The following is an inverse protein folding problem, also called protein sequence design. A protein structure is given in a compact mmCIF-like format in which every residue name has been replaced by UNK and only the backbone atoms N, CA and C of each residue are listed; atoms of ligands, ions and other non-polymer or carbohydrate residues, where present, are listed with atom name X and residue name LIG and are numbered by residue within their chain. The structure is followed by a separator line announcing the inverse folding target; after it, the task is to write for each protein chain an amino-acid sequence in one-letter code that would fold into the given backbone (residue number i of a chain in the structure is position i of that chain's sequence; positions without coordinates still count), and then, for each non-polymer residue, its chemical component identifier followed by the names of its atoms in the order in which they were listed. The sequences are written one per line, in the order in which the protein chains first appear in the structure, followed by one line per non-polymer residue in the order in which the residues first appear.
data_IF_042581464961
#
_entry.id   IF_042581464961
#
_cell.length_a   1.000
_cell.length_b   1.000
_cell.length_c   1.000
_cell.angle_alpha   90.00
_cell.angle_beta   90.00
_cell.angle_gamma   90.00
#
_symmetry.space_group_name_H-M   'P 1'
#
loop_
_entity.id
_entity.type
_entity.pdbx_description
1 polymer ?
#
# COMPACT_ATOMS: atom_id res chain seq x y z
N UNK A 1 -15.34 4.46 -5.41
CA UNK A 1 -14.00 4.05 -4.97
C UNK A 1 -13.57 5.29 -5.03
N UNK A 2 -12.38 5.74 -4.22
CA UNK A 2 -12.35 7.16 -3.23
C UNK A 2 -10.80 7.16 -4.16
N UNK A 3 -10.04 6.19 -4.78
CA UNK A 3 -8.94 6.30 -5.63
C UNK A 3 -9.02 6.43 -7.67
N UNK A 4 -10.53 6.23 -7.27
CA UNK A 4 -11.04 6.39 -8.66
C UNK A 4 -11.07 4.98 -9.80
N UNK A 5 -11.51 5.19 -10.79
CA UNK A 5 -11.32 4.19 -11.42
C UNK A 5 -10.15 3.81 -12.21
N UNK A 6 -9.40 4.58 -12.39
CA UNK A 6 -8.03 4.79 -13.15
C UNK A 6 -6.88 5.46 -12.23
N UNK A 7 -5.48 5.33 -12.51
CA UNK A 7 -4.42 5.98 -12.29
C UNK A 7 -4.06 6.75 -13.24
N UNK A 8 -3.22 7.72 -12.84
CA UNK A 8 -2.57 8.61 -14.05
C UNK A 8 -0.82 8.35 -13.55
N UNK A 9 -0.88 7.35 -13.78
CA UNK A 9 0.81 6.59 -14.16
C UNK A 9 1.24 6.21 -11.89
N UNK A 10 2.00 6.36 -11.70
CA UNK A 10 2.69 6.67 -10.28
C UNK A 10 2.82 5.54 -9.87
N UNK A 11 3.60 5.23 -8.93
CA UNK A 11 4.29 4.16 -7.98
C UNK A 11 3.46 3.90 -7.00
N UNK A 12 2.66 2.81 -6.90
CA UNK A 12 1.89 1.72 -5.85
C UNK A 12 3.27 1.17 -5.02
N UNK A 13 2.64 1.33 -3.69
CA UNK A 13 3.59 -0.07 -2.90
C UNK A 13 2.38 -0.55 -1.92
N UNK A 14 2.13 -1.57 -1.75
CA UNK A 14 1.95 -2.94 -1.15
C UNK A 14 2.24 -3.38 -0.19
N UNK A 15 2.59 -2.73 1.28
CA UNK A 15 2.83 -3.39 2.34
C UNK A 15 2.84 -4.71 2.71
N UNK A 16 1.42 -5.52 2.57
CA UNK A 16 1.21 -6.62 2.68
C UNK A 16 0.29 -7.20 1.77
N UNK A 17 1.29 -8.00 0.76
CA UNK A 17 1.00 -8.57 -0.50
C UNK A 17 0.02 -9.32 -0.48
N UNK A 18 0.08 -10.03 0.25
CA UNK A 18 -1.11 -11.12 0.43
C UNK A 18 -1.36 -12.13 -1.06
N UNK A 19 -1.73 -11.85 -2.30
CA UNK A 19 -1.83 -12.59 -3.46
C UNK A 19 -1.70 -11.40 -4.30
N UNK A 20 -1.36 -10.39 -4.10
CA UNK A 20 -0.70 -9.12 -5.32
C UNK A 20 -1.92 -8.67 -5.86
N UNK A 21 -3.47 -9.10 -5.77
CA UNK A 21 -4.67 -8.61 -5.97
C UNK A 21 -4.15 -7.06 -6.07
N UNK A 22 -4.56 -6.44 -5.28
CA UNK A 22 -4.63 -5.18 -5.22
C UNK A 22 -3.34 -4.29 -6.08
N UNK A 23 -2.01 -4.45 -6.17
CA UNK A 23 -0.96 -4.24 -6.70
C UNK A 23 -0.94 -4.07 -7.98
N UNK A 24 -1.58 -6.00 -8.72
CA UNK A 24 -1.99 -6.17 -10.19
C UNK A 24 -2.96 -5.36 -10.14
N UNK A 25 -4.31 -5.02 -9.55
CA UNK A 25 -5.53 -4.29 -10.09
C UNK A 25 -4.64 -2.74 -10.48
N UNK A 26 -4.23 -2.27 -9.51
CA UNK A 26 -3.60 -0.82 -9.98
C UNK A 26 -2.94 -0.50 -11.00
N UNK A 27 -2.38 -1.44 -11.23
CA UNK A 27 -1.24 -1.14 -12.49
C UNK A 27 -2.30 -1.54 -13.83
N UNK A 28 -3.41 -2.46 -13.86
CA UNK A 28 -4.25 -2.65 -14.72
C UNK A 28 -4.99 -1.31 -15.12
N UNK A 29 -5.19 -0.59 -13.77
CA UNK A 29 -6.03 0.42 -14.38
C UNK A 29 -5.01 1.83 -14.23
N UNK A 30 -4.00 1.65 -14.63
CA UNK A 30 -2.78 3.33 -15.11
C UNK A 30 -1.98 3.36 -14.50
N UNK A 31 -1.80 2.74 -12.95
CA UNK A 31 -0.01 2.71 -12.07
C UNK A 31 0.62 2.61 -13.01
N UNK A 32 2.16 3.17 -12.86
CA UNK A 32 3.30 2.54 -13.60
C UNK A 32 4.05 1.69 -12.75
N UNK A 33 4.08 1.33 -11.77
CA UNK A 33 4.93 0.59 -11.46
C UNK A 33 4.37 0.25 -9.68
N UNK A 34 4.44 -1.47 -9.20
CA UNK A 34 4.35 -1.12 -8.18
C UNK A 34 5.05 -2.41 -7.39
N UNK A 35 5.67 -2.20 -6.05
CA UNK A 35 6.45 -2.80 -5.00
C UNK A 35 5.56 -3.34 -4.25
N UNK A 36 5.53 -4.67 -3.86
CA UNK A 36 4.95 -5.55 -3.10
C UNK A 36 5.58 -5.83 -1.87
N UNK A 37 5.94 -5.74 -0.98
CA UNK A 37 6.49 -6.21 0.58
C UNK A 37 5.53 -7.33 0.84
N UNK A 38 6.14 -8.43 1.53
CA UNK A 38 5.13 -9.72 1.80
C UNK A 38 6.94 -10.61 2.19
N UNK A 39 6.66 -10.90 3.49
CA UNK A 39 7.48 -11.96 3.73
C UNK A 39 7.01 -13.37 3.81
N UNK A 40 6.12 -13.81 3.93
CA UNK A 40 5.13 -15.13 3.90
C UNK A 40 5.71 -15.90 2.50
N UNK A 41 6.17 -17.46 2.92
CA UNK A 41 6.70 -17.67 1.36
C UNK A 41 5.81 -18.06 0.39
N UNK A 42 4.71 -18.36 1.26
CA UNK A 42 3.41 -18.98 0.26
C UNK A 42 2.70 -18.23 -0.64
N UNK A 43 2.71 -16.83 0.25
CA UNK A 43 1.93 -15.51 -0.15
C UNK A 43 2.80 -15.38 -1.57
N UNK A 44 4.53 -15.16 -1.29
CA UNK A 44 5.46 -14.79 -2.22
C UNK A 44 5.47 -15.46 -3.24
N UNK A 45 5.22 -16.79 -3.40
CA UNK A 45 4.52 -18.12 -4.30
C UNK A 45 3.38 -17.23 -5.43
N UNK A 46 2.19 -17.33 -4.43
CA UNK A 46 1.28 -16.71 -5.47
C UNK A 46 1.29 -15.18 -5.96
N UNK A 47 2.22 -14.65 -5.12
CA UNK A 47 2.12 -12.64 -5.60
C UNK A 47 3.42 -13.58 -6.90
N UNK A 48 4.18 -14.74 -6.85
CA UNK A 48 4.93 -14.54 -8.35
C UNK A 48 4.20 -14.54 -9.32
N UNK A 49 3.13 -16.10 -9.13
CA UNK A 49 2.19 -16.99 -10.20
C UNK A 49 1.53 -15.88 -10.44
N UNK A 50 0.65 -14.69 -9.85
CA UNK A 50 -0.35 -13.95 -10.55
C UNK A 50 0.39 -12.84 -11.43
N UNK A 51 1.60 -12.44 -10.74
CA UNK A 51 1.93 -11.21 -11.85
C UNK A 51 2.72 -12.34 -13.50
N UNK A 52 2.93 -13.11 -12.90
CA UNK A 52 3.37 -13.97 -14.31
C UNK A 52 1.77 -14.03 -14.99
N UNK A 53 1.05 -14.18 -14.57
CA UNK A 53 -0.41 -14.82 -15.29
C UNK A 53 -0.91 -13.68 -16.32
N UNK A 54 -0.78 -12.18 -15.40
CA UNK A 54 -1.13 -10.80 -16.06
C UNK A 54 -0.05 -10.14 -16.65
N UNK A 55 0.97 -11.03 -16.82
CA UNK A 55 2.13 -10.64 -18.11
C UNK A 55 2.61 -9.53 -17.21
N UNK A 56 2.36 -9.12 -16.16
CA UNK A 56 3.05 -7.33 -15.64
C UNK A 56 4.43 -7.70 -14.63
N UNK A 57 5.20 -8.91 -15.09
CA UNK A 57 6.53 -9.03 -14.56
C UNK A 57 7.63 -7.57 -14.55
N UNK A 58 7.53 -6.88 -16.01
CA UNK A 58 8.70 -6.01 -15.87
C UNK A 58 7.96 -4.55 -14.96
N UNK A 59 6.46 -4.51 -14.86
CA UNK A 59 6.05 -3.41 -13.49
C UNK A 59 6.13 -4.03 -12.60
N UNK A 60 6.32 -4.91 -12.08
CA UNK A 60 6.12 -5.37 -10.49
C UNK A 60 7.44 -5.32 -10.09
N UNK A 61 8.13 -4.82 -8.71
CA UNK A 61 8.98 -5.41 -8.05
C UNK A 61 8.36 -6.60 -6.49
N UNK A 62 8.81 -7.56 -6.42
CA UNK A 62 8.62 -8.27 -5.74
C UNK A 62 9.51 -7.83 -4.36
N UNK A 63 9.62 -7.45 -2.85
CA UNK A 63 9.71 -7.81 -2.27
C UNK A 63 10.33 -8.66 -1.08
N UNK A 64 10.68 -9.83 -0.94
CA UNK A 64 10.53 -10.70 0.21
C UNK A 64 11.20 -10.02 1.12
N UNK A 65 10.42 -9.44 1.90
CA UNK A 65 10.74 -8.63 3.45
C UNK A 65 9.47 -8.44 4.29
N UNK A 66 9.70 -8.41 5.54
CA UNK A 66 8.01 -7.56 5.99
C UNK A 66 8.29 -6.06 6.07
N UNK A 67 7.21 -5.16 6.32
CA UNK A 67 6.93 -4.36 6.48
C UNK A 67 8.02 -3.09 6.70
N UNK A 68 8.14 -3.43 7.87
CA UNK A 68 9.44 -2.37 8.73
C UNK A 68 10.16 -2.33 7.94
N UNK A 69 10.92 -2.87 7.32
CA UNK A 69 11.96 -2.61 6.32
C UNK A 69 11.78 -1.94 4.90
N UNK A 70 10.64 -1.24 4.73
CA UNK A 70 10.07 -1.57 3.36
C UNK A 70 10.66 0.41 3.50
N UNK A 71 10.55 1.44 4.49
CA UNK A 71 11.20 2.78 4.30
C UNK A 71 12.60 2.85 4.01
N UNK A 72 13.47 1.97 4.50
CA UNK A 72 15.01 1.76 4.20
C UNK A 72 15.17 1.26 2.55
N UNK A 73 14.23 0.27 2.19
CA UNK A 73 14.35 -0.39 0.74
C UNK A 73 13.86 0.95 0.04
N UNK A 74 13.22 1.60 0.03
CA UNK A 74 12.62 2.53 -0.99
C UNK A 74 13.57 4.03 -0.75
N UNK A 75 13.89 4.47 0.20
CA UNK A 75 14.80 5.27 0.18
C UNK A 75 16.25 5.22 -0.43
N UNK A 76 16.55 4.05 -0.10
CA UNK A 76 17.96 3.62 -1.11
C UNK A 76 17.52 3.45 -2.34
N UNK A 77 16.54 3.61 -3.29
CA UNK A 77 16.08 3.85 -4.48
C UNK A 77 15.52 5.21 -5.08
N UNK A 78 15.43 6.04 -3.90
CA UNK A 78 14.99 6.80 -4.66
C UNK A 78 13.50 7.18 -4.74
N UNK A 79 12.57 6.25 -4.06
CA UNK A 79 11.36 5.89 -4.76
C UNK A 79 10.45 7.30 -3.87
N UNK A 80 9.55 7.96 -4.81
CA UNK A 80 8.89 8.77 -4.52
C UNK A 80 7.39 7.74 -4.67
N UNK A 81 6.87 7.40 -3.75
CA UNK A 81 5.56 6.66 -3.39
C UNK A 81 4.16 7.80 -3.60
N UNK A 82 3.40 7.36 -4.68
CA UNK A 82 2.10 7.79 -4.74
C UNK A 82 0.52 7.16 -4.30
N UNK A 83 0.80 5.98 -4.39
CA UNK A 83 -0.08 5.12 -3.67
C UNK A 83 0.33 4.12 -2.78
N UNK A 84 -0.35 4.86 -1.37
CA UNK A 84 0.40 3.30 0.09
C UNK A 84 -0.91 2.82 0.51
N UNK A 85 -0.65 1.44 0.25
CA UNK A 85 -1.69 0.49 0.83
C UNK A 85 -1.27 -0.15 1.85
N UNK A 86 -2.47 -0.85 2.72
CA UNK A 86 -1.85 -1.11 4.10
C UNK A 86 -3.12 -1.50 4.34
N UNK A 87 -2.67 -3.39 4.61
CA UNK A 87 -3.88 -3.84 4.99
C UNK A 87 -3.08 -5.39 5.95
N UNK A 88 -2.52 -5.00 7.26
CA UNK A 88 -1.84 -5.42 7.96
C UNK A 88 -3.00 -6.96 8.79
N UNK A 89 -2.69 -7.62 9.43
CA UNK A 89 -2.86 -8.65 9.82
C UNK A 89 -3.88 -8.24 11.24
N UNK A 90 -5.34 -8.71 11.70
CA UNK A 90 -5.58 -8.16 12.78
C UNK A 90 -5.52 -7.47 14.08
N UNK A 91 -4.49 -8.48 14.15
CA UNK A 91 -3.82 -8.33 15.58
C UNK A 91 -2.73 -7.31 15.59
N UNK A 92 -1.84 -7.00 14.43
CA UNK A 92 -1.23 -6.14 14.52
C UNK A 92 -1.18 -4.76 14.18
N UNK A 93 -1.89 -4.00 14.86
CA UNK A 93 -2.09 -2.73 14.67
C UNK A 93 -0.69 -1.97 15.23
N UNK A 94 0.09 -2.61 15.46
CA UNK A 94 1.39 -1.81 15.70
C UNK A 94 2.17 -1.08 13.90
N UNK A 95 1.37 -1.73 13.10
CA UNK A 95 2.00 -1.68 11.62
C UNK A 95 1.18 -0.23 11.32
N UNK A 96 0.20 -0.13 11.76
CA UNK A 96 0.03 1.21 11.30
C UNK A 96 0.69 2.65 11.75
N UNK A 97 1.51 2.19 12.50
CA UNK A 97 2.38 3.36 13.38
C UNK A 97 3.48 3.96 11.84
N UNK A 98 3.70 2.67 11.25
CA UNK A 98 4.70 2.60 9.88
C UNK A 98 4.35 3.75 8.74
N UNK A 99 2.56 4.27 8.69
CA UNK A 99 2.01 5.40 8.60
C UNK A 99 2.89 6.60 8.76
N UNK A 100 2.89 6.89 9.33
CA UNK A 100 3.64 8.06 10.40
C UNK A 100 5.04 8.44 9.91
N UNK A 101 6.16 7.01 9.93
CA UNK A 101 7.32 6.96 9.36
C UNK A 101 7.42 7.71 7.66
N UNK A 102 6.77 6.60 7.17
CA UNK A 102 6.88 7.33 5.78
C UNK A 102 6.30 8.50 5.37
N UNK A 103 5.30 9.29 6.00
CA UNK A 103 5.03 10.58 6.30
C UNK A 103 6.27 11.48 6.28
N UNK A 104 7.20 11.42 8.01
CA UNK A 104 8.10 11.99 8.27
C UNK A 104 9.09 11.60 7.26
N UNK A 105 9.49 10.82 6.92
CA UNK A 105 10.60 10.50 6.03
C UNK A 105 10.47 10.77 4.45
N UNK A 106 9.29 12.02 4.22
CA UNK A 106 9.27 12.03 2.73
C UNK A 106 9.55 10.93 1.92
N UNK A 107 9.14 10.24 1.50
CA UNK A 107 8.95 9.73 0.81
C UNK A 107 7.44 8.93 0.18
N UNK A 108 6.44 10.44 0.66
CA UNK A 108 5.48 10.63 -0.44
C UNK A 108 5.36 11.29 -1.05
N UNK A 109 5.04 11.31 -2.28
CA UNK A 109 5.01 12.04 -3.57
C UNK A 109 3.74 13.29 -2.70
N UNK A 110 4.04 14.44 -3.43
CA UNK A 110 2.51 15.58 -3.21
C UNK A 110 1.50 14.79 -4.08
N UNK A 111 0.40 15.32 -3.30
CA UNK A 111 -1.01 14.70 -4.00
C UNK A 111 -0.99 13.26 -3.79
N UNK A 112 -0.47 12.59 -2.94
CA UNK A 112 0.14 11.09 -2.62
C UNK A 112 -1.50 10.54 -1.80
N UNK A 113 -1.72 9.36 -2.04
CA UNK A 113 -3.29 8.91 -1.25
C UNK A 113 -2.29 7.58 -0.48
N UNK A 114 -2.84 7.52 0.72
CA UNK A 114 -2.71 6.35 1.76
C UNK A 114 -3.83 5.37 1.82
N UNK A 115 -4.09 4.62 1.81
CA UNK A 115 -5.44 3.42 1.98
C UNK A 115 -5.20 2.39 2.95
N UNK A 116 -5.68 2.23 3.77
CA UNK A 116 -5.42 1.18 5.26
C UNK A 116 -7.04 0.67 5.14
N UNK A 117 -6.72 -1.08 5.39
CA UNK A 117 -7.96 -1.17 5.92
C UNK A 117 -7.81 -1.33 6.78
N UNK A 118 -8.83 -1.87 8.17
CA UNK A 118 -8.38 -1.67 9.38
C UNK A 118 -9.45 -2.58 9.93
N UNK A 119 -9.67 -3.21 11.23
CA UNK A 119 -10.68 -3.38 12.01
C UNK A 119 -11.77 -2.07 11.84
N UNK A 120 -12.86 -2.06 12.05
CA UNK A 120 -14.10 -1.18 12.54
C UNK A 120 -13.73 -0.73 13.91
N UNK A 121 -13.36 -1.45 14.95
CA UNK A 121 -13.33 -1.44 15.53
C UNK A 121 -12.01 -0.64 16.36
N UNK A 122 -11.32 -0.44 15.47
CA UNK A 122 -9.90 -0.16 15.36
C UNK A 122 -10.12 1.46 15.58
N UNK A 123 -9.38 2.33 15.79
CA UNK A 123 -9.52 3.90 15.43
C UNK A 123 -8.37 4.02 15.31
N UNK A 124 -7.75 4.67 13.64
CA UNK A 124 -6.42 5.40 13.37
C UNK A 124 -7.05 6.55 13.72
N UNK A 125 -5.82 7.78 13.31
CA UNK A 125 -5.54 8.84 13.82
C UNK A 125 -6.81 9.94 12.60
N UNK A 126 -7.10 11.13 12.96
CA UNK A 126 -7.74 12.00 11.63
C UNK A 126 -6.31 12.21 10.57
N UNK A 127 -4.86 12.40 11.15
CA UNK A 127 -4.17 12.97 10.40
C UNK A 127 -2.42 12.22 10.77
N UNK A 128 -2.00 12.18 9.41
CA UNK A 128 -0.17 11.85 9.59
C UNK A 128 -0.21 13.05 9.06
N UNK A 129 1.11 13.86 9.81
CA UNK A 129 1.05 14.96 9.51
C UNK A 129 0.62 15.87 8.46
N UNK A 130 1.07 16.12 7.26
CA UNK A 130 0.29 17.16 5.81
C UNK A 130 -1.05 15.98 5.41
N UNK A 131 -1.33 14.89 6.14
CA UNK A 131 -1.76 13.92 5.43
C UNK A 131 -3.34 14.12 6.25
N UNK A 132 -4.52 14.25 5.79
CA UNK A 132 -5.74 14.07 6.72
C UNK A 132 -6.78 12.79 5.77
N UNK A 133 -7.69 12.42 6.91
CA UNK A 133 -8.67 11.38 6.58
C UNK A 133 -9.55 12.02 5.64
N UNK A 134 -9.80 11.69 4.72
CA UNK A 134 -10.63 12.13 3.84
C UNK A 134 -11.72 10.98 3.41
N UNK A 135 -11.59 10.38 3.61
CA UNK A 135 -12.68 9.04 3.40
C UNK A 135 -12.44 8.02 4.64
N UNK A 136 -13.75 7.44 5.09
CA UNK A 136 -13.63 6.23 6.14
C UNK A 136 -14.99 5.69 5.39
N UNK A 137 -14.79 4.34 4.78
CA UNK A 137 -15.95 3.75 5.09
C UNK A 137 -16.05 2.07 5.68
N UNK A 138 -17.01 1.95 6.00
CA UNK A 138 -17.39 0.72 7.02
C UNK A 138 -17.77 -0.16 6.34
N UNK A 139 -17.07 -1.25 6.26
CA UNK A 139 -18.01 -2.79 5.31
C UNK A 139 -18.32 -4.15 6.72
N UNK A 140 -19.05 -3.94 7.15
CA UNK A 140 -19.37 -4.60 8.48
C UNK A 140 -18.04 -4.27 9.70
N UNK A 141 -17.41 -5.42 9.99
CA UNK A 141 -16.10 -5.51 10.61
C UNK A 141 -14.88 -4.88 10.01
N UNK A 142 -14.82 -4.59 9.01
CA UNK A 142 -13.58 -4.25 8.25
C UNK A 142 -14.12 -2.33 7.58
N UNK A 143 -12.97 -1.56 7.71
CA UNK A 143 -13.42 -0.15 7.45
C UNK A 143 -11.92 0.31 6.38
N UNK A 144 -12.66 0.92 5.58
CA UNK A 144 -11.47 1.19 4.81
C UNK A 144 -11.18 2.79 4.65
N UNK A 145 -9.83 3.04 5.37
CA UNK A 145 -9.90 4.50 5.08
C UNK A 145 -8.57 5.40 4.97
N UNK A 146 -9.19 6.21 3.72
CA UNK A 146 -8.00 7.02 2.88
C UNK A 146 -7.57 8.20 3.49
N UNK A 147 -6.28 8.33 3.05
CA UNK A 147 -5.84 9.88 3.57
C UNK A 147 -5.03 10.41 2.61
N UNK A 148 -5.28 11.55 2.51
CA UNK A 148 -4.95 12.38 1.37
C UNK A 148 -4.48 14.11 2.10
N UNK A 149 -3.47 14.53 1.01
CA UNK A 149 -2.65 16.09 1.37
C UNK A 149 -3.86 17.38 1.21
#
# INVERSE_FOLDING_TARGET
NRIGPYFDGGIVVDLFGGSGALALEALSRGAEHAYIFESDRRALTTIRQNVEKSKMTSRVTIVPSRAEKSIAYLQQREVCIDYLFLDPPYEKTEYYALIAQFVEMEIMCHNATIVCEHMSSYTLPEHYGTFQRSSEKKYGASTISIYTE
#
